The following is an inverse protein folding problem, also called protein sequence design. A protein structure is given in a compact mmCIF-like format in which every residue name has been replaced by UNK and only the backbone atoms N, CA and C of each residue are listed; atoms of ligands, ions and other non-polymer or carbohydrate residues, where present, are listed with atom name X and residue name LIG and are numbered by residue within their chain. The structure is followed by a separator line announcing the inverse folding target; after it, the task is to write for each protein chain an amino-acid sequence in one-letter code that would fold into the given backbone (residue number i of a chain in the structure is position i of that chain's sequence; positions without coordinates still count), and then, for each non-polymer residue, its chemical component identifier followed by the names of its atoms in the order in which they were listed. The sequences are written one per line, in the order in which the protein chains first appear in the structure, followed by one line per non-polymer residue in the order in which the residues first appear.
data_IF_530518261179
#
_entry.id   IF_530518261179
#
_cell.length_a   1.000
_cell.length_b   1.000
_cell.length_c   1.000
_cell.angle_alpha   90.00
_cell.angle_beta   90.00
_cell.angle_gamma   90.00
#
_symmetry.space_group_name_H-M   'P 1'
#
loop_
_entity.id
_entity.type
_entity.pdbx_description
1 polymer ?
#
# COMPACT_ATOMS: atom_id res chain seq x y z
N UNK A 1 -31.48 -16.06 -13.88
CA UNK A 1 -29.76 -16.44 -14.48
C UNK A 1 -29.35 -17.51 -13.87
N UNK A 2 -29.92 -18.56 -13.74
CA UNK A 2 -29.69 -20.03 -13.75
C UNK A 2 -30.06 -20.39 -15.47
N UNK A 3 -30.92 -20.10 -15.85
CA UNK A 3 -31.84 -20.04 -17.15
C UNK A 3 -31.11 -19.46 -18.15
N UNK A 4 -30.75 -18.36 -17.88
CA UNK A 4 -30.20 -17.57 -18.81
C UNK A 4 -28.59 -17.71 -19.10
N UNK A 5 -28.25 -18.54 -18.04
CA UNK A 5 -26.31 -18.97 -18.24
C UNK A 5 -26.51 -20.72 -18.58
N UNK A 6 -27.71 -21.51 -18.98
CA UNK A 6 -28.12 -22.51 -19.50
C UNK A 6 -27.45 -23.75 -18.28
N UNK A 7 -27.35 -23.33 -16.83
CA UNK A 7 -26.88 -23.91 -15.92
C UNK A 7 -27.59 -24.43 -14.97
N UNK A 8 -27.53 -25.75 -14.27
CA UNK A 8 -28.27 -26.10 -13.07
C UNK A 8 -28.68 -25.05 -12.13
N UNK A 9 -29.69 -24.83 -11.13
CA UNK A 9 -29.55 -24.11 -10.19
C UNK A 9 -28.42 -24.45 -8.97
N UNK A 10 -28.41 -25.86 -8.78
CA UNK A 10 -27.33 -26.24 -8.06
C UNK A 10 -25.82 -25.57 -8.09
N UNK A 11 -25.49 -25.13 -9.42
CA UNK A 11 -24.17 -24.76 -10.25
C UNK A 11 -24.41 -23.45 -9.94
N UNK A 12 -25.33 -22.85 -10.43
CA UNK A 12 -25.68 -21.49 -10.16
C UNK A 12 -24.85 -20.56 -8.60
N UNK A 13 -25.93 -21.73 -7.46
CA UNK A 13 -25.94 -21.67 -6.40
C UNK A 13 -24.16 -21.42 -5.68
N UNK A 14 -23.74 -22.81 -5.90
CA UNK A 14 -22.38 -22.48 -6.01
C UNK A 14 -21.64 -21.41 -6.19
N UNK A 15 -21.49 -21.17 -7.65
CA UNK A 15 -21.00 -19.97 -8.20
C UNK A 15 -21.20 -18.74 -7.37
N UNK A 16 -21.92 -18.34 -7.00
CA UNK A 16 -22.78 -17.30 -6.04
C UNK A 16 -22.18 -17.48 -4.84
N UNK A 17 -22.31 -18.84 -4.06
CA UNK A 17 -21.42 -18.65 -3.02
C UNK A 17 -19.97 -18.85 -3.05
N UNK A 18 -19.14 -18.95 -3.74
CA UNK A 18 -17.60 -18.59 -4.52
C UNK A 18 -17.49 -17.37 -4.28
N UNK A 19 -18.54 -16.44 -5.18
CA UNK A 19 -18.49 -14.82 -5.37
C UNK A 19 -18.93 -14.24 -3.81
N UNK A 20 -19.48 -15.10 -3.26
CA UNK A 20 -19.62 -14.31 -1.89
C UNK A 20 -18.42 -14.44 -1.01
N UNK A 21 -17.84 -15.60 -1.19
CA UNK A 21 -17.14 -15.91 -0.18
C UNK A 21 -15.81 -14.94 -0.19
N UNK A 22 -15.73 -15.32 -1.82
CA UNK A 22 -14.49 -13.86 -2.41
C UNK A 22 -14.68 -12.74 -2.33
N UNK A 23 -16.08 -12.55 -1.67
CA UNK A 23 -16.84 -10.74 -1.44
C UNK A 23 -16.87 -10.19 -2.62
N UNK A 24 -16.90 -10.78 -3.61
CA UNK A 24 -17.28 -9.85 -4.96
C UNK A 24 -18.59 -9.81 -5.06
N UNK A 25 -19.72 -10.53 -4.19
CA UNK A 25 -21.05 -10.28 -4.26
C UNK A 25 -21.45 -10.49 -2.69
N UNK A 26 -22.63 -9.53 -2.40
CA UNK A 26 -23.43 -9.22 -1.25
C UNK A 26 -24.36 -10.20 -0.99
N UNK A 27 -24.98 -11.02 -0.14
CA UNK A 27 -26.37 -11.44 -0.01
C UNK A 27 -27.25 -10.76 1.20
N UNK A 28 -27.73 -9.87 1.21
CA UNK A 28 -29.19 -9.49 1.58
C UNK A 28 -29.84 -10.54 1.73
N UNK A 29 -30.77 -10.91 3.00
CA UNK A 29 -32.18 -11.61 2.72
C UNK A 29 -33.06 -11.13 2.67
N UNK A 30 -34.31 -11.31 1.64
CA UNK A 30 -35.28 -11.28 1.06
C UNK A 30 -35.19 -9.99 0.22
N UNK A 31 -33.75 -9.40 -0.11
CA UNK A 31 -32.93 -8.46 -1.66
C UNK A 31 -32.62 -9.35 -2.51
N UNK A 32 -31.69 -10.31 -2.45
CA UNK A 32 -30.84 -11.39 -3.61
C UNK A 32 -29.83 -10.93 -3.05
N UNK A 33 -28.91 -11.02 -4.34
CA UNK A 33 -27.55 -10.87 -4.06
C UNK A 33 -27.24 -10.02 -5.24
N UNK A 34 -26.11 -8.63 -4.69
CA UNK A 34 -25.48 -7.71 -5.35
C UNK A 34 -24.36 -7.65 -5.57
N UNK A 35 -23.81 -6.66 -6.14
CA UNK A 35 -22.19 -6.93 -6.76
C UNK A 35 -21.80 -6.04 -5.23
N UNK A 36 -21.06 -6.20 -4.75
CA UNK A 36 -20.33 -5.67 -3.29
C UNK A 36 -19.27 -4.50 -3.83
N UNK A 37 -19.70 -3.49 -3.79
CA UNK A 37 -19.42 -2.14 -4.59
C UNK A 37 -17.96 -1.82 -3.79
N UNK A 38 -17.74 -2.72 -2.27
CA UNK A 38 -16.80 -1.82 -1.30
C UNK A 38 -15.54 -2.76 -1.84
N UNK A 39 -14.49 -2.36 -1.87
CA UNK A 39 -13.40 -3.37 -2.92
C UNK A 39 -12.78 -3.93 -1.75
N UNK A 40 -12.43 -5.25 -1.69
CA UNK A 40 -11.67 -6.24 -1.11
C UNK A 40 -10.45 -5.33 -0.45
N UNK A 41 -9.91 -5.77 1.07
CA UNK A 41 -9.26 -6.21 1.57
C UNK A 41 -8.33 -6.45 0.84
N UNK A 42 -6.66 -5.47 0.46
CA UNK A 42 -5.72 -5.91 -0.47
C UNK A 42 -4.55 -6.29 0.61
N UNK A 43 -4.53 -8.05 1.08
CA UNK A 43 -3.71 -8.69 1.91
C UNK A 43 -2.25 -8.55 1.53
N UNK A 44 -1.94 -7.70 2.70
CA UNK A 44 -0.61 -7.34 2.83
C UNK A 44 0.45 -8.14 3.90
N UNK A 45 1.44 -9.12 3.38
CA UNK A 45 2.26 -9.83 4.06
C UNK A 45 3.93 -8.70 4.25
N UNK A 46 3.76 -8.48 5.49
CA UNK A 46 4.67 -7.81 6.06
C UNK A 46 6.28 -8.65 6.33
N UNK A 47 5.96 -9.66 5.66
CA UNK A 47 7.58 -10.43 6.16
C UNK A 47 8.32 -10.56 4.36
N UNK A 48 7.66 -9.85 3.38
CA UNK A 48 7.88 -9.88 1.73
C UNK A 48 9.14 -8.86 1.48
N UNK A 49 9.87 -9.01 0.97
CA UNK A 49 10.63 -8.47 0.01
C UNK A 49 9.39 -7.05 -0.67
N UNK A 50 9.78 -5.76 -1.08
CA UNK A 50 8.68 -5.06 -1.68
C UNK A 50 8.17 -5.49 -2.94
N UNK A 51 9.07 -6.13 -3.69
CA UNK A 51 9.00 -6.61 -5.21
C UNK A 51 7.83 -7.92 -5.33
N UNK A 52 7.90 -8.60 -4.00
CA UNK A 52 6.83 -9.32 -3.83
C UNK A 52 4.94 -9.17 -2.89
N UNK A 53 5.22 -7.91 -1.90
CA UNK A 53 4.46 -7.30 -1.95
C UNK A 53 3.14 -6.74 -3.15
N UNK A 54 3.82 -6.41 -3.72
CA UNK A 54 3.27 -5.69 -5.30
C UNK A 54 2.65 -7.20 -5.90
N UNK A 55 3.71 -8.23 -6.32
CA UNK A 55 2.53 -9.69 -6.55
C UNK A 55 2.06 -10.08 -5.97
N UNK A 56 1.68 -10.29 -4.25
CA UNK A 56 0.80 -10.55 -3.49
C UNK A 56 -0.56 -10.18 -3.94
N UNK A 57 -0.55 -8.78 -4.06
CA UNK A 57 -2.02 -7.83 -4.10
C UNK A 57 -2.27 -7.99 -5.74
N UNK A 58 -1.09 -8.48 -6.82
CA UNK A 58 -1.86 -8.60 -8.49
C UNK A 58 -2.50 -9.93 -8.23
N UNK A 59 -3.02 -10.72 -7.41
CA UNK A 59 -3.72 -11.95 -7.61
C UNK A 59 -4.88 -11.86 -8.01
N UNK A 60 -5.28 -10.24 -7.53
CA UNK A 60 -7.11 -9.95 -7.27
C UNK A 60 -6.92 -9.01 -8.05
N UNK A 61 -6.79 -8.37 -7.52
CA UNK A 61 -6.45 -6.59 -8.39
C UNK A 61 -5.01 -5.52 -8.23
N UNK A 62 -4.96 -5.18 -9.70
CA UNK A 62 -3.95 -4.15 -9.92
C UNK A 62 -3.67 -2.92 -9.98
N UNK A 63 -3.41 -2.60 -8.66
CA UNK A 63 -4.14 -1.22 -8.32
C UNK A 63 -3.41 -0.11 -8.75
N UNK A 64 -3.77 0.73 -9.65
CA UNK A 64 -2.94 1.72 -10.17
C UNK A 64 -2.53 2.75 -9.52
N UNK A 65 -1.44 2.88 -9.95
CA UNK A 65 -0.91 4.58 -9.22
C UNK A 65 -0.66 5.35 -9.75
N UNK A 66 -1.16 6.23 -8.78
CA UNK A 66 -1.31 7.52 -9.44
C UNK A 66 -0.02 8.57 -8.83
N UNK A 67 0.69 9.09 -9.29
CA UNK A 67 1.69 10.39 -8.69
C UNK A 67 1.06 11.40 -8.92
N UNK A 68 0.93 12.03 -7.50
CA UNK A 68 0.18 13.61 -7.55
C UNK A 68 1.06 14.55 -7.37
N UNK A 69 1.95 13.85 -7.14
CA UNK A 69 3.42 14.71 -6.53
C UNK A 69 4.65 14.46 -6.54
N UNK A 70 5.72 14.99 -7.44
CA UNK A 70 6.88 14.40 -7.20
C UNK A 70 8.59 16.18 -7.21
N UNK A 71 8.69 16.20 -5.68
CA UNK A 71 8.77 17.51 -5.28
C UNK A 71 10.80 17.30 -4.62
N UNK A 72 11.51 17.92 -5.12
CA UNK A 72 13.05 18.31 -4.45
C UNK A 72 12.80 19.29 -3.45
N UNK A 73 13.57 19.10 -2.04
CA UNK A 73 13.73 19.67 -1.14
C UNK A 73 14.72 20.11 -1.25
N UNK A 74 15.57 21.05 -0.36
CA UNK A 74 17.14 21.43 0.28
C UNK A 74 17.60 20.88 1.59
N UNK A 75 16.63 20.45 2.08
CA UNK A 75 16.71 20.53 3.44
C UNK A 75 15.85 19.61 3.79
N UNK A 76 16.11 17.85 4.65
CA UNK A 76 15.14 17.26 5.29
C UNK A 76 14.86 17.79 6.79
N UNK A 77 13.14 17.29 6.88
CA UNK A 77 12.35 17.92 7.92
C UNK A 77 13.09 17.02 9.06
N UNK A 78 13.15 17.49 10.38
CA UNK A 78 13.87 17.06 11.44
C UNK A 78 13.16 15.26 11.49
N UNK A 79 11.96 15.26 11.51
CA UNK A 79 11.14 13.90 11.72
C UNK A 79 11.63 12.77 10.97
N UNK A 80 11.78 13.26 9.89
CA UNK A 80 12.22 12.86 8.31
C UNK A 80 13.36 12.21 8.57
N UNK A 81 14.56 13.33 8.88
CA UNK A 81 15.85 13.50 8.81
C UNK A 81 16.25 12.35 10.22
N UNK A 82 15.84 11.85 11.28
CA UNK A 82 15.68 10.85 11.99
C UNK A 82 15.25 9.75 11.96
N UNK A 83 14.57 9.51 10.83
CA UNK A 83 14.37 8.44 10.41
C UNK A 83 15.12 7.67 9.58
N UNK A 84 15.74 8.43 8.70
CA UNK A 84 17.50 8.18 7.64
C UNK A 84 18.46 8.48 7.99
N UNK A 85 18.16 9.15 8.97
CA UNK A 85 19.45 9.29 9.31
C UNK A 85 20.65 10.25 8.67
N UNK A 86 20.05 11.77 8.29
CA UNK A 86 19.86 11.98 6.84
C UNK A 86 18.91 13.89 6.83
N UNK A 87 19.99 14.71 7.15
CA UNK A 87 19.99 16.19 6.92
C UNK A 87 19.48 17.16 5.61
N UNK A 88 20.41 16.52 4.46
CA UNK A 88 20.49 16.49 3.00
C UNK A 88 19.46 16.81 2.39
N UNK A 89 19.33 17.29 0.79
CA UNK A 89 18.36 17.55 0.28
C UNK A 89 17.91 16.13 -0.58
N UNK A 90 16.45 16.20 -0.28
CA UNK A 90 15.25 15.19 -0.48
C UNK A 90 14.60 15.39 -1.51
N UNK A 91 14.21 13.90 -1.93
CA UNK A 91 12.94 13.65 -3.14
C UNK A 91 11.71 13.23 -2.19
N UNK A 92 10.52 14.08 -2.39
CA UNK A 92 9.59 13.97 -1.88
C UNK A 92 8.11 13.56 -2.58
N UNK A 93 7.56 12.41 -2.55
CA UNK A 93 7.02 11.53 -3.80
C UNK A 93 5.73 11.26 -2.74
N UNK A 94 4.36 11.97 -3.62
CA UNK A 94 2.99 11.45 -2.88
C UNK A 94 1.95 10.66 -4.05
N UNK A 95 2.10 9.74 -3.43
CA UNK A 95 1.16 8.63 -4.67
C UNK A 95 -0.28 8.40 -4.14
N UNK A 96 -1.59 7.79 -4.68
CA UNK A 96 -2.71 7.42 -4.48
C UNK A 96 -2.50 6.38 -5.62
N UNK A 97 -2.82 5.48 -4.55
CA UNK A 97 -3.56 3.60 -4.77
C UNK A 97 -5.06 3.67 -4.87
N UNK A 98 -5.09 3.39 -6.45
CA UNK A 98 -6.42 3.19 -6.77
C UNK A 98 -6.88 1.95 -7.00
N UNK A 99 -8.42 1.63 -6.78
CA UNK A 99 -8.98 0.22 -7.23
C UNK A 99 -10.34 0.29 -7.78
N UNK A 100 -10.29 -0.15 -9.32
CA UNK A 100 -11.43 0.32 -9.58
C UNK A 100 -11.78 1.93 -9.68
N UNK A 101 -10.70 2.41 -9.65
CA UNK A 101 -10.82 3.80 -10.14
C UNK A 101 -11.08 4.82 -8.77
N UNK A 102 -11.01 3.93 -7.66
CA UNK A 102 -11.49 4.55 -6.25
C UNK A 102 -10.11 4.86 -5.32
N UNK A 103 -9.75 5.74 -4.99
CA UNK A 103 -9.03 5.82 -4.12
C UNK A 103 -8.92 4.87 -2.50
N UNK A 104 -8.03 4.03 -2.09
CA UNK A 104 -7.71 3.55 -1.15
C UNK A 104 -6.47 3.39 -0.21
N UNK A 105 -5.57 4.34 -0.35
CA UNK A 105 -4.40 4.74 -0.05
C UNK A 105 -3.52 5.71 -0.89
N UNK A 106 -3.10 6.82 0.40
CA UNK A 106 -1.94 7.85 0.04
C UNK A 106 -0.67 7.17 0.45
N UNK A 107 0.14 7.57 -0.12
CA UNK A 107 1.42 6.81 0.23
C UNK A 107 2.67 7.95 0.17
N UNK A 108 3.08 8.39 1.07
CA UNK A 108 4.66 9.63 1.13
C UNK A 108 5.63 9.13 0.70
N UNK A 109 6.81 9.12 0.26
CA UNK A 109 7.79 8.38 0.33
C UNK A 109 9.38 9.45 0.25
N UNK A 110 9.97 9.18 1.23
CA UNK A 110 11.27 10.35 1.09
C UNK A 110 12.41 9.65 0.65
N UNK A 111 13.28 10.18 -0.38
CA UNK A 111 14.37 9.72 -0.83
C UNK A 111 15.53 10.32 -0.46
N UNK A 112 16.62 10.47 0.03
CA UNK A 112 17.95 11.13 -0.15
C UNK A 112 18.60 10.89 -1.15
N UNK A 113 18.87 12.46 -1.59
CA UNK A 113 18.61 12.70 -3.16
C UNK A 113 20.36 12.00 -4.13
N UNK A 114 21.23 11.56 -2.60
CA UNK A 114 22.59 11.17 -2.67
C UNK A 114 22.54 9.39 -3.45
N UNK A 115 21.05 9.01 -2.78
CA UNK A 115 20.64 7.41 -3.66
C UNK A 115 20.39 7.48 -5.07
N UNK A 116 19.21 9.28 -5.46
CA UNK A 116 18.44 8.93 -6.33
C UNK A 116 18.82 10.12 -7.13
N UNK A 117 19.96 10.12 -7.34
CA UNK A 117 20.05 11.58 -8.29
C UNK A 117 19.40 12.23 -9.56
N UNK A 118 19.39 13.33 -9.52
CA UNK A 118 18.32 13.65 -10.56
C UNK A 118 16.17 12.99 -10.83
N UNK A 119 16.03 12.62 -9.26
CA UNK A 119 14.84 11.93 -9.46
C UNK A 119 13.71 12.45 -10.50
N UNK A 120 13.83 13.78 -9.83
CA UNK A 120 12.83 14.86 -10.26
C UNK A 120 12.90 15.03 -11.90
N UNK A 121 14.17 14.67 -12.76
CA UNK A 121 14.39 14.55 -14.02
C UNK A 121 14.24 13.60 -14.38
N UNK A 122 14.15 12.77 -14.35
CA UNK A 122 14.49 10.96 -14.43
C UNK A 122 12.80 10.74 -14.34
N UNK A 123 12.39 10.59 -13.08
CA UNK A 123 11.11 10.50 -12.41
C UNK A 123 11.12 8.65 -12.49
N UNK A 124 9.54 7.92 -12.52
CA UNK A 124 9.53 6.69 -12.72
C UNK A 124 10.03 6.23 -14.03
N UNK A 125 11.14 6.06 -14.39
CA UNK A 125 11.75 5.73 -15.73
C UNK A 125 11.04 3.85 -16.08
N UNK A 126 11.63 3.22 -15.01
CA UNK A 126 11.27 1.82 -15.31
C UNK A 126 9.48 1.37 -14.82
N UNK A 127 8.90 1.07 -15.67
CA UNK A 127 7.36 0.39 -15.91
C UNK A 127 6.80 1.22 -14.83
N UNK A 128 6.69 2.67 -14.45
CA UNK A 128 6.02 3.70 -13.92
C UNK A 128 5.90 3.00 -12.33
N UNK A 129 7.11 2.26 -11.98
CA UNK A 129 7.14 1.87 -10.81
C UNK A 129 8.65 2.06 -10.32
N UNK A 130 8.77 2.76 -8.51
CA UNK A 130 9.30 2.82 -7.67
C UNK A 130 10.41 2.29 -7.81
N UNK A 131 9.93 1.28 -6.93
CA UNK A 131 10.45 0.02 -6.83
C UNK A 131 11.43 -0.73 -7.66
N UNK A 132 11.09 -0.57 -8.96
CA UNK A 132 11.91 -1.05 -10.13
C UNK A 132 13.05 -0.02 -10.95
N UNK A 133 12.55 1.49 -10.65
CA UNK A 133 13.41 2.46 -10.81
C UNK A 133 14.20 2.40 -9.87
N UNK A 134 14.47 2.35 -8.69
CA UNK A 134 15.07 2.57 -7.58
C UNK A 134 16.38 1.10 -7.70
N UNK A 135 15.78 -0.15 -7.89
CA UNK A 135 16.00 -1.38 -8.31
C UNK A 135 17.49 -1.76 -9.42
N UNK A 136 16.89 -1.03 -11.04
CA UNK A 136 17.08 -1.41 -11.97
C UNK A 136 18.26 0.08 -12.64
N UNK A 137 17.77 1.83 -12.20
CA UNK A 137 18.08 2.46 -12.47
C UNK A 137 19.63 3.26 -11.81
N UNK A 138 18.73 2.83 -10.40
CA UNK A 138 19.50 3.07 -9.31
C UNK A 138 20.65 2.05 -8.97
N UNK A 139 20.38 0.78 -8.93
CA UNK A 139 20.98 -0.18 -8.76
C UNK A 139 20.66 -0.17 -6.91
N UNK A 140 19.23 0.25 -6.39
CA UNK A 140 19.58 0.06 -5.01
C UNK A 140 19.21 -1.17 -4.61
N UNK A 141 19.83 -2.31 -4.00
CA UNK A 141 19.12 -3.04 -3.58
C UNK A 141 18.67 -3.10 -1.51
N UNK A 142 17.62 -3.77 -1.69
CA UNK A 142 16.43 -3.93 -0.59
C UNK A 142 17.66 -4.66 0.74
N UNK A 143 17.75 -4.42 1.55
CA UNK A 143 18.22 -5.66 2.27
C UNK A 143 17.51 -6.14 3.61
N UNK A 144 16.41 -5.41 4.22
CA UNK A 144 15.33 -5.14 4.88
C UNK A 144 14.43 -4.08 5.17
N UNK A 145 13.51 -3.48 5.95
CA UNK A 145 12.68 -2.92 5.87
C UNK A 145 12.21 -3.11 7.51
N UNK A 146 12.01 -1.99 8.55
CA UNK A 146 11.37 -2.08 9.43
C UNK A 146 9.87 -1.49 9.07
N UNK A 147 8.98 -1.90 9.55
CA UNK A 147 7.71 -0.93 9.62
C UNK A 147 6.72 -0.67 11.10
N UNK A 148 6.62 0.22 11.24
CA UNK A 148 5.63 1.04 12.04
C UNK A 148 4.07 0.84 11.89
N UNK A 149 3.24 -0.15 12.33
CA UNK A 149 1.61 -0.07 11.89
C UNK A 149 0.72 0.49 13.18
N UNK A 150 -0.28 1.37 12.85
CA UNK A 150 -0.57 2.53 13.12
C UNK A 150 -2.39 2.77 12.94
N UNK A 151 -3.24 2.55 14.27
CA UNK A 151 -4.49 3.28 13.92
C UNK A 151 -4.74 4.60 13.64
N UNK A 152 -4.83 5.63 13.14
CA UNK A 152 -4.70 6.74 13.10
C UNK A 152 -6.00 7.31 12.44
N UNK A 153 -6.59 8.45 12.86
CA UNK A 153 -7.82 9.41 12.29
C UNK A 153 -7.22 10.00 11.01
N UNK A 154 -7.65 10.58 10.01
CA UNK A 154 -7.44 10.92 9.03
C UNK A 154 -6.85 12.54 9.19
N UNK A 155 -5.80 12.98 8.40
CA UNK A 155 -5.60 14.36 8.20
C UNK A 155 -6.52 14.72 7.21
N UNK A 156 -6.69 15.93 7.31
CA UNK A 156 -7.47 17.48 6.26
C UNK A 156 -6.63 16.70 4.88
N UNK A 157 -6.13 16.39 4.75
CA UNK A 157 -5.67 15.99 2.96
C UNK A 157 -5.85 14.73 2.59
N UNK A 158 -5.98 13.77 3.44
CA UNK A 158 -6.21 12.57 3.62
C UNK A 158 -7.94 12.16 3.34
N UNK A 159 -8.96 13.28 3.95
CA UNK A 159 -9.87 13.11 4.13
C UNK A 159 -10.57 13.89 2.38
N UNK A 160 -9.93 14.87 1.69
CA UNK A 160 -9.54 15.40 0.46
C UNK A 160 -9.50 14.23 -0.59
N UNK A 161 -7.94 13.60 -0.87
CA UNK A 161 -7.85 12.68 -1.42
C UNK A 161 -8.30 11.46 -1.44
N UNK A 162 -8.76 10.95 -0.46
CA UNK A 162 -9.28 9.54 -0.30
C UNK A 162 -10.70 9.55 -0.49
N UNK A 163 -11.46 10.87 -0.40
CA UNK A 163 -12.66 10.89 -0.26
C UNK A 163 -13.64 10.43 0.55
N UNK A 164 -12.81 10.64 1.92
CA UNK A 164 -13.72 9.76 3.02
C UNK A 164 -13.72 11.14 4.39
N UNK A 165 -14.92 10.16 5.20
CA UNK A 165 -14.43 11.07 6.20
C UNK A 165 -13.62 11.30 7.32
N UNK A 166 -13.70 12.26 7.95
CA UNK A 166 -13.10 12.72 9.79
C UNK A 166 -13.15 11.09 10.52
N UNK A 167 -13.99 10.52 10.80
CA UNK A 167 -14.40 9.11 11.27
C UNK A 167 -14.11 8.06 10.40
N UNK A 168 -13.64 7.88 9.35
CA UNK A 168 -12.94 7.40 8.56
C UNK A 168 -11.69 6.63 9.58
N UNK A 169 -11.55 5.12 9.95
CA UNK A 169 -10.70 4.43 10.43
C UNK A 169 -9.12 4.66 8.90
N UNK A 170 -8.00 4.69 9.38
CA UNK A 170 -7.08 4.60 8.84
C UNK A 170 -6.03 4.00 9.31
N UNK A 171 -5.40 2.85 9.02
CA UNK A 171 -4.69 2.01 9.00
C UNK A 171 -3.13 2.40 8.50
N UNK A 172 -2.35 3.31 9.15
CA UNK A 172 -0.99 4.01 8.87
C UNK A 172 0.62 2.84 8.81
N UNK A 173 0.84 2.65 7.90
CA UNK A 173 2.29 1.82 7.99
C UNK A 173 3.37 3.25 7.51
N UNK A 174 4.18 3.19 8.45
CA UNK A 174 5.37 4.07 8.38
C UNK A 174 6.28 2.55 8.16
N UNK A 175 7.34 2.84 7.21
CA UNK A 175 8.05 1.94 6.88
C UNK A 175 10.12 2.66 6.55
N UNK A 176 10.61 1.98 6.89
CA UNK A 176 12.35 2.44 6.93
C UNK A 176 12.47 1.63 6.37
N UNK A 177 13.29 1.61 4.83
CA UNK A 177 14.26 0.80 4.10
C UNK A 177 15.40 0.86 4.18
N UNK A 178 16.38 -0.38 4.59
CA UNK A 178 17.88 -0.44 4.20
C UNK A 178 18.12 -1.20 3.42
N UNK A 179 19.86 -0.58 2.85
CA UNK A 179 20.68 -0.68 1.48
C UNK A 179 21.50 -2.30 2.43
N UNK A 180 22.35 -2.98 1.67
CA UNK A 180 23.21 -4.02 2.01
C UNK A 180 23.68 -3.56 3.07
N UNK A 181 24.32 -2.12 3.34
CA UNK A 181 25.43 -1.82 4.39
C UNK A 181 24.17 -0.90 5.28
N UNK A 182 22.95 -1.73 6.06
CA UNK A 182 22.12 -1.59 7.18
C UNK A 182 21.81 0.42 6.88
N UNK A 183 21.79 0.63 5.50
CA UNK A 183 21.93 2.53 5.53
C UNK A 183 20.93 2.80 5.34
N UNK A 184 19.98 3.41 5.85
CA UNK A 184 18.32 3.94 5.09
C UNK A 184 18.46 4.69 3.98
N UNK A 185 17.64 4.31 3.10
CA UNK A 185 17.25 4.94 2.04
C UNK A 185 16.43 5.45 1.50
N UNK A 186 15.01 5.19 1.99
CA UNK A 186 13.77 5.58 1.69
C UNK A 186 13.02 5.62 3.37
N UNK A 187 12.32 5.90 3.86
CA UNK A 187 11.09 6.23 4.61
C UNK A 187 9.60 6.35 4.03
N UNK A 188 8.85 5.73 4.32
CA UNK A 188 7.37 5.82 3.88
C UNK A 188 6.79 5.78 4.66
N UNK A 189 5.62 6.37 4.43
CA UNK A 189 4.34 6.80 5.33
C UNK A 189 2.79 6.12 3.90
N UNK A 190 2.81 4.78 4.69
CA UNK A 190 1.23 5.10 3.39
C UNK A 190 -0.19 4.59 4.52
N UNK A 191 -0.94 5.83 4.31
CA UNK A 191 -2.45 5.93 5.09
C UNK A 191 -3.26 5.05 4.31
N UNK A 192 -3.60 3.84 4.68
CA UNK A 192 -4.47 3.01 3.92
C UNK A 192 -6.12 3.35 4.73
N UNK A 193 -7.14 3.21 4.00
CA UNK A 193 -8.60 3.15 4.34
C UNK A 193 -8.93 1.66 5.12
N UNK A 194 -9.01 1.55 6.12
CA UNK A 194 -9.05 0.65 7.37
C UNK A 194 -9.94 -0.96 6.91
N UNK A 195 -10.78 -0.14 6.08
CA UNK A 195 -11.59 -1.83 4.89
C UNK A 195 -11.00 -2.05 3.80
N UNK A 196 -9.91 -1.42 3.42
CA UNK A 196 -8.93 -1.35 1.70
C UNK A 196 -8.04 -2.36 1.95
N UNK A 197 -7.56 -2.98 3.49
CA UNK A 197 -6.25 -3.68 3.98
C UNK A 197 -6.46 -4.32 5.03
N UNK A 198 -5.79 -5.69 4.81
CA UNK A 198 -5.55 -6.61 5.79
C UNK A 198 -4.39 -7.21 5.91
N UNK A 199 -3.71 -6.80 7.28
CA UNK A 199 -2.21 -7.37 7.65
C UNK A 199 -1.93 -8.57 7.61
N UNK A 200 -1.25 -9.56 7.30
CA UNK A 200 -1.15 -10.68 7.36
C UNK A 200 0.53 -11.19 8.55
N UNK A 201 1.12 -11.53 9.29
CA UNK A 201 1.91 -11.05 10.38
C UNK A 201 2.14 -12.71 10.29
N UNK A 202 3.21 -13.42 9.93
CA UNK A 202 3.95 -14.77 10.06
C UNK A 202 4.98 -14.15 10.99
N UNK A 203 4.60 -15.02 12.46
CA UNK A 203 5.88 -15.05 13.67
C UNK A 203 5.66 -16.73 13.44
N UNK A 204 7.61 -16.66 13.11
CA UNK A 204 8.42 -17.67 13.34
C UNK A 204 9.26 -18.15 14.34
N UNK A 205 9.67 -17.31 15.28
CA UNK A 205 10.26 -17.08 16.23
C UNK A 205 9.60 -16.17 17.77
N UNK A 206 8.96 -16.85 18.26
CA UNK A 206 8.03 -16.69 19.65
C UNK A 206 9.16 -15.46 20.49
N UNK A 207 10.19 -15.46 20.75
CA UNK A 207 11.13 -15.22 21.70
C UNK A 207 10.71 -13.23 21.55
N UNK A 208 10.58 -13.03 20.18
CA UNK A 208 10.83 -10.99 20.10
C UNK A 208 9.57 -10.54 19.93
N UNK A 209 8.57 -10.84 19.77
CA UNK A 209 7.44 -10.55 19.11
C UNK A 209 6.56 -9.02 19.58
N UNK A 210 6.23 -8.82 20.63
CA UNK A 210 5.81 -7.40 21.07
C UNK A 210 6.56 -6.30 22.06
N UNK A 211 6.84 -5.09 21.52
CA UNK A 211 6.91 -4.47 22.08
C UNK A 211 5.38 -3.26 22.67
N UNK A 212 5.17 -2.89 23.38
CA UNK A 212 3.78 -2.52 23.86
C UNK A 212 4.51 -0.96 24.45
N UNK A 213 3.93 -0.03 23.15
CA UNK A 213 4.25 1.32 23.71
C UNK A 213 3.61 1.67 24.86
N UNK A 214 3.95 2.05 25.68
CA UNK A 214 3.12 2.75 27.18
C UNK A 214 3.32 4.02 26.98
#
# INVERSE_FOLDING_TARGET
LAEEYGVSRVTMRQSLAELEKDGIIIRERGRGSFVNETPRPILQQLKLPSDKIMQSARSFVDPHTEIVQLTRFEQTDPEIGENLNYDGPIFYIKRIFRVNGNPIAVNRIWLPEKFTPQLDIVGLCVDNSLSKTLSQHYGIKILHRTNIVEAVRPSPTEVDLLKITYDTLILQISSTSFTENNVPYEFSRTSWIGDAIRLKVDVTDIEHSLEIAT
#
